data_IF_620819423533
#
_entry.id   IF_620819423533
#
_cell.length_a   1.000
_cell.length_b   1.000
_cell.length_c   1.000
_cell.angle_alpha   90.00
_cell.angle_beta   90.00
_cell.angle_gamma   90.00
#
_symmetry.space_group_name_H-M   'P 1'
#
loop_
_entity.id
_entity.type
_entity.pdbx_description
1 polymer ?
#
# COMPACT_ATOMS: atom_id res chain seq x y z
N UNK A 1 -27.10 0.13 4.84
CA UNK A 1 -25.83 0.57 4.01
C UNK A 1 -25.27 2.09 5.25
N UNK A 2 -24.27 2.00 6.41
CA UNK A 2 -23.82 3.14 6.79
C UNK A 2 -23.14 3.76 5.56
N UNK A 3 -23.81 5.04 5.70
CA UNK A 3 -22.94 6.10 4.14
C UNK A 3 -21.19 6.34 4.84
N UNK A 4 -20.72 5.67 3.28
CA UNK A 4 -19.77 5.42 3.27
C UNK A 4 -18.88 7.15 3.39
N UNK A 5 -18.08 8.02 3.56
CA UNK A 5 -17.18 9.18 3.37
C UNK A 5 -15.95 8.98 3.04
N UNK A 6 -15.89 9.74 1.85
CA UNK A 6 -14.31 9.80 1.33
C UNK A 6 -13.69 11.01 1.58
N UNK A 7 -12.67 10.94 2.36
CA UNK A 7 -11.53 12.13 2.87
C UNK A 7 -10.18 12.40 2.26
N UNK A 8 -9.90 13.77 1.54
CA UNK A 8 -8.83 14.14 1.33
C UNK A 8 -7.82 14.57 2.34
N UNK A 9 -6.63 14.20 2.91
CA UNK A 9 -5.69 14.55 3.76
C UNK A 9 -4.76 15.38 3.19
N UNK A 10 -4.78 16.30 2.86
CA UNK A 10 -3.39 17.58 2.16
C UNK A 10 -2.65 17.27 3.69
N UNK A 11 -1.34 17.30 3.59
CA UNK A 11 -0.44 17.57 4.54
C UNK A 11 0.65 19.03 4.37
N UNK A 12 -0.01 20.02 5.19
CA UNK A 12 1.10 21.57 4.79
C UNK A 12 2.64 21.37 5.64
N UNK A 13 2.48 20.57 6.03
CA UNK A 13 3.98 20.23 6.40
C UNK A 13 4.72 19.04 5.88
N UNK A 14 6.27 18.36 5.69
CA UNK A 14 6.65 17.47 6.14
C UNK A 14 5.77 16.10 7.14
N UNK A 15 5.53 15.25 7.00
CA UNK A 15 4.76 14.42 7.85
C UNK A 15 5.64 13.57 8.52
N UNK A 16 5.51 13.11 9.94
CA UNK A 16 6.44 12.49 10.12
C UNK A 16 6.17 10.92 10.97
N UNK A 17 6.33 9.74 9.66
CA UNK A 17 5.70 8.62 10.50
C UNK A 17 6.50 7.65 10.56
N UNK A 18 7.15 7.64 11.76
CA UNK A 18 8.08 6.99 12.36
C UNK A 18 8.32 5.53 12.61
N UNK A 19 9.47 4.93 12.03
CA UNK A 19 9.31 3.29 11.99
C UNK A 19 9.65 3.10 13.46
N UNK A 20 9.55 1.43 13.82
CA UNK A 20 9.48 1.39 15.20
C UNK A 20 10.97 1.10 15.59
N UNK A 21 11.41 1.92 15.59
CA UNK A 21 13.09 1.61 16.44
C UNK A 21 12.80 2.84 17.00
N UNK A 22 13.71 2.39 18.65
CA UNK A 22 13.83 3.41 18.91
C UNK A 22 14.52 5.07 19.47
N UNK A 23 13.90 6.04 19.69
CA UNK A 23 14.60 7.04 19.38
C UNK A 23 14.27 8.00 21.01
N UNK A 24 15.20 7.81 21.54
CA UNK A 24 15.46 8.13 22.91
C UNK A 24 16.42 9.63 22.76
N UNK A 25 16.67 10.60 23.78
CA UNK A 25 17.65 11.19 23.61
C UNK A 25 19.31 11.19 23.71
N UNK A 26 19.34 9.75 23.07
CA UNK A 26 20.89 9.88 22.82
C UNK A 26 21.63 10.57 21.76
N UNK A 27 22.51 11.19 21.68
CA UNK A 27 23.33 12.10 20.94
C UNK A 27 23.43 11.60 19.56
N UNK A 28 23.10 12.51 18.37
CA UNK A 28 22.98 12.05 17.48
C UNK A 28 21.77 10.77 16.87
N UNK A 29 20.65 10.23 17.40
CA UNK A 29 19.45 9.76 17.11
C UNK A 29 18.80 10.52 15.76
N UNK A 30 18.50 9.48 15.36
CA UNK A 30 17.78 9.61 13.81
C UNK A 30 16.46 9.23 13.62
N UNK A 31 15.61 9.88 13.76
CA UNK A 31 13.70 9.27 13.61
C UNK A 31 13.94 8.99 11.89
N UNK A 32 14.06 7.91 11.48
CA UNK A 32 13.38 7.41 10.23
C UNK A 32 12.23 7.20 10.37
N UNK A 33 11.78 7.61 8.93
CA UNK A 33 10.55 7.85 8.64
C UNK A 33 10.18 6.91 7.55
N UNK A 34 8.96 6.20 7.53
CA UNK A 34 8.26 4.71 6.54
C UNK A 34 8.03 5.62 5.57
N UNK A 35 8.14 4.99 4.49
CA UNK A 35 8.18 5.59 2.97
C UNK A 35 7.16 6.13 2.75
N UNK A 36 5.82 5.34 3.52
CA UNK A 36 4.54 5.87 3.43
C UNK A 36 3.38 5.75 4.70
N UNK A 37 2.89 6.39 5.08
CA UNK A 37 1.99 5.98 6.33
C UNK A 37 1.43 4.60 6.46
N UNK A 38 1.28 3.98 7.34
CA UNK A 38 0.50 2.65 7.82
C UNK A 38 -0.93 3.01 7.57
N UNK A 39 -1.81 2.18 7.43
CA UNK A 39 -3.09 2.55 7.38
C UNK A 39 -3.89 2.72 8.96
N UNK A 40 -3.15 1.88 9.82
CA UNK A 40 -3.07 2.18 11.39
C UNK A 40 -3.33 3.22 11.67
N UNK A 41 -2.18 4.54 11.01
CA UNK A 41 -1.99 5.89 11.50
C UNK A 41 -2.77 6.72 11.07
N UNK A 42 -3.24 6.43 10.05
CA UNK A 42 -4.79 7.00 9.53
C UNK A 42 -6.05 6.89 10.26
N UNK A 43 -6.42 5.64 10.45
CA UNK A 43 -6.90 5.10 11.15
C UNK A 43 -7.37 5.88 12.66
N UNK A 44 -6.30 5.57 13.54
CA UNK A 44 -6.09 6.14 14.62
C UNK A 44 -6.44 7.82 14.45
N UNK A 45 -5.97 9.01 13.34
CA UNK A 45 -6.33 10.08 13.26
C UNK A 45 -7.76 10.52 12.70
N UNK A 46 -8.52 9.38 12.25
CA UNK A 46 -9.77 9.17 11.54
C UNK A 46 -10.68 9.12 13.00
N UNK A 47 -9.94 8.17 13.53
CA UNK A 47 -10.88 7.74 15.12
C UNK A 47 -10.93 9.12 16.37
N UNK A 48 -9.81 9.56 15.90
CA UNK A 48 -9.59 10.52 16.95
C UNK A 48 -9.90 11.89 16.82
N UNK A 49 -10.25 12.37 15.41
CA UNK A 49 -11.47 13.25 14.74
C UNK A 49 -12.98 13.27 15.39
N UNK A 50 -13.35 11.56 14.57
CA UNK A 50 -14.41 11.47 14.82
C UNK A 50 -15.28 11.63 16.21
N UNK A 51 -13.99 11.20 17.13
CA UNK A 51 -14.02 11.30 18.84
C UNK A 51 -14.11 12.49 19.60
N UNK A 52 -13.44 13.57 18.41
CA UNK A 52 -13.15 14.48 19.30
C UNK A 52 -14.54 16.03 19.28
N UNK A 53 -15.08 16.48 20.37
CA UNK A 53 -15.71 17.54 20.16
C UNK A 53 -15.71 18.40 21.23
N UNK A 54 -15.13 19.85 20.49
CA UNK A 54 -14.62 20.98 21.26
C UNK A 54 -13.21 20.97 21.28
N UNK A 55 -12.50 19.97 21.09
CA UNK A 55 -10.89 20.28 20.96
C UNK A 55 -10.46 18.92 22.33
N UNK A 56 -11.73 18.16 23.11
CA UNK A 56 -11.82 17.09 23.34
C UNK A 56 -12.10 15.51 22.98
N UNK A 57 -11.05 14.50 23.30
CA UNK A 57 -11.94 13.83 22.33
C UNK A 57 -12.61 13.15 23.93
N UNK A 58 -13.93 12.62 23.33
CA UNK A 58 -15.23 12.48 24.19
C UNK A 58 -15.68 11.01 24.04
N UNK A 59 -15.51 10.63 23.34
CA UNK A 59 -15.95 9.06 22.51
C UNK A 59 -15.44 7.65 23.32
N UNK A 60 -15.95 6.93 23.42
CA UNK A 60 -15.38 5.12 23.88
C UNK A 60 -14.72 5.04 22.81
N UNK A 61 -13.50 4.32 23.56
CA UNK A 61 -12.28 3.27 22.53
C UNK A 61 -13.57 2.34 21.80
N UNK A 62 -13.93 1.74 22.36
CA UNK A 62 -14.84 0.67 21.77
C UNK A 62 -15.73 1.13 20.56
N UNK A 63 -16.49 2.46 20.98
CA UNK A 63 -17.11 3.09 19.51
C UNK A 63 -16.20 3.56 18.58
N UNK A 64 -15.05 4.10 18.64
CA UNK A 64 -14.37 4.64 17.70
C UNK A 64 -13.66 3.38 16.59
N UNK A 65 -13.32 2.20 17.43
CA UNK A 65 -12.80 1.17 17.24
C UNK A 65 -13.48 0.40 16.11
N UNK A 66 -15.04 0.49 15.80
CA UNK A 66 -15.99 0.26 15.18
C UNK A 66 -15.70 1.08 13.78
N UNK A 67 -15.08 2.19 13.53
CA UNK A 67 -15.03 3.49 12.61
C UNK A 67 -14.22 2.38 11.51
N UNK A 68 -14.53 2.30 10.64
CA UNK A 68 -13.62 1.29 9.37
C UNK A 68 -12.89 2.24 8.54
N UNK A 69 -11.93 2.08 8.10
CA UNK A 69 -10.84 3.23 7.40
C UNK A 69 -10.41 2.20 6.41
N UNK A 70 -10.58 2.85 4.87
CA UNK A 70 -9.93 1.96 3.80
C UNK A 70 -8.96 2.82 2.98
N UNK A 71 -8.11 2.66 3.28
CA UNK A 71 -7.02 3.53 2.29
C UNK A 71 -5.34 3.33 3.57
N UNK A 72 -4.61 4.46 3.40
CA UNK A 72 -4.66 5.15 2.51
C UNK A 72 -4.56 5.40 1.41
N UNK A 73 -4.80 5.89 0.21
CA UNK A 73 -4.27 5.99 -1.36
C UNK A 73 -3.47 7.20 -1.30
N UNK A 74 -2.52 7.03 -2.29
CA UNK A 74 -1.68 8.23 -2.57
C UNK A 74 -2.27 8.84 -3.79
N UNK A 75 -2.65 10.09 -3.53
CA UNK A 75 -3.90 10.84 -4.66
C UNK A 75 -2.70 12.35 -5.09
N UNK A 76 -2.74 12.28 -6.10
CA UNK A 76 -2.70 14.52 -7.03
C UNK A 76 -3.90 14.91 -6.88
N UNK A 77 -3.43 16.54 -6.87
CA UNK A 77 -5.05 17.18 -6.20
C UNK A 77 -4.20 18.03 -7.32
N UNK A 78 -5.93 18.81 -7.98
CA UNK A 78 -5.97 19.74 -9.14
C UNK A 78 -5.52 20.97 -7.98
N UNK A 79 -4.25 21.88 -8.95
CA UNK A 79 -3.62 22.64 -8.26
C UNK A 79 -4.85 23.95 -7.61
N UNK A 80 -6.22 24.22 -8.40
CA UNK A 80 -7.31 24.89 -8.36
C UNK A 80 -8.28 24.55 -7.85
N UNK A 81 -9.19 23.23 -8.13
CA UNK A 81 -10.38 23.09 -7.76
C UNK A 81 -10.14 22.17 -6.60
N UNK A 82 -8.59 21.64 -5.90
CA UNK A 82 -8.41 20.56 -5.23
C UNK A 82 -9.23 19.40 -5.31
N UNK A 83 -9.67 18.79 -6.01
CA UNK A 83 -9.87 17.49 -6.91
C UNK A 83 -9.06 16.62 -7.39
N UNK A 84 -9.39 15.17 -6.77
CA UNK A 84 -8.19 14.56 -7.03
C UNK A 84 -8.52 13.99 -8.42
N UNK A 85 -6.86 14.36 -9.18
CA UNK A 85 -6.94 14.02 -10.87
C UNK A 85 -6.20 12.91 -10.60
N UNK A 86 -5.20 12.46 -10.25
CA UNK A 86 -4.49 11.29 -10.25
C UNK A 86 -4.41 10.33 -8.87
N UNK A 87 -4.63 8.94 -8.87
CA UNK A 87 -4.24 8.16 -8.10
C UNK A 87 -3.26 7.46 -8.26
N UNK A 88 -2.42 7.30 -7.28
CA UNK A 88 -1.17 6.27 -6.97
C UNK A 88 -0.63 4.88 -6.27
N UNK A 89 -0.92 3.72 -6.91
CA UNK A 89 -0.65 2.20 -6.32
C UNK A 89 0.18 2.01 -5.86
N UNK A 90 0.71 1.35 -4.99
CA UNK A 90 2.41 0.85 -4.57
C UNK A 90 2.43 -0.22 -6.34
N UNK A 91 3.81 -0.11 -6.26
CA UNK A 91 4.30 -1.01 -7.44
C UNK A 91 4.01 -2.68 -7.29
N UNK A 92 3.43 -3.03 -8.22
CA UNK A 92 2.93 -4.49 -7.90
C UNK A 92 4.41 -5.48 -8.15
N UNK A 93 4.36 -6.76 -6.72
CA UNK A 93 5.80 -7.22 -6.67
C UNK A 93 6.24 -8.26 -8.05
N UNK A 94 4.73 -8.67 -8.17
CA UNK A 94 4.76 -8.96 -9.75
C UNK A 94 5.10 -8.11 -11.51
N UNK A 95 5.54 -7.11 -10.62
CA UNK A 95 6.09 -5.94 -12.42
C UNK A 95 7.35 -5.99 -11.99
N UNK A 96 8.28 -6.66 -12.32
CA UNK A 96 10.01 -6.71 -13.08
C UNK A 96 10.24 -5.66 -13.89
N UNK A 97 10.65 -4.49 -13.43
CA UNK A 97 11.30 -3.44 -14.27
C UNK A 97 12.83 -4.38 -14.71
N UNK A 98 13.23 -4.21 -15.80
CA UNK A 98 14.31 -4.33 -16.75
C UNK A 98 14.89 -3.32 -16.99
N UNK A 99 16.40 -2.90 -17.00
CA UNK A 99 17.01 -1.92 -18.03
C UNK A 99 16.90 -2.70 -19.39
N UNK A 100 16.72 -1.98 -20.19
CA UNK A 100 16.99 -1.76 -22.01
C UNK A 100 17.97 -1.45 -21.85
N UNK A 101 18.81 -1.70 -22.70
CA UNK A 101 20.40 -1.58 -23.81
C UNK A 101 20.46 -0.22 -23.39
N UNK A 102 21.34 0.81 -23.67
CA UNK A 102 21.51 2.21 -23.86
C UNK A 102 21.37 2.52 -24.81
N UNK A 103 21.50 1.77 -26.29
CA UNK A 103 21.00 2.47 -27.15
C UNK A 103 19.45 2.18 -27.74
N UNK A 104 19.12 1.85 -27.03
CA UNK A 104 17.43 1.63 -27.05
C UNK A 104 16.57 2.77 -26.45
N UNK A 105 17.82 3.34 -25.60
CA UNK A 105 17.02 5.02 -24.73
C UNK A 105 17.46 4.61 -23.91
N UNK A 106 15.74 5.38 -22.43
CA UNK A 106 16.01 5.69 -20.67
C UNK A 106 14.73 4.58 -20.72
N UNK A 107 14.38 3.92 -20.98
CA UNK A 107 13.04 3.05 -21.18
C UNK A 107 13.41 2.20 -19.95
N UNK A 108 12.35 1.35 -19.70
CA UNK A 108 12.23 -0.10 -18.99
C UNK A 108 11.43 -0.88 -19.52
N UNK A 109 11.81 -1.75 -19.34
CA UNK A 109 10.89 -3.16 -19.84
C UNK A 109 10.08 -3.80 -18.62
N UNK A 110 9.26 -3.87 -18.46
CA UNK A 110 8.29 -4.54 -17.57
C UNK A 110 7.83 -5.72 -18.06
N UNK A 111 8.56 -7.01 -17.29
CA UNK A 111 8.00 -8.06 -17.16
C UNK A 111 7.52 -8.86 -15.90
N UNK A 112 5.88 -9.08 -16.35
CA UNK A 112 5.44 -10.12 -15.73
C UNK A 112 6.03 -11.56 -14.86
N UNK A 113 6.19 -11.01 -13.34
CA UNK A 113 6.40 -12.57 -12.74
C UNK A 113 5.01 -12.94 -12.53
N UNK A 114 5.06 -14.64 -12.58
CA UNK A 114 3.88 -15.30 -13.05
C UNK A 114 4.46 -16.51 -12.00
N UNK A 115 3.28 -17.41 -11.36
CA UNK A 115 3.36 -18.79 -10.92
C UNK A 115 4.04 -20.12 -11.93
N UNK A 116 4.73 -20.92 -11.51
CA UNK A 116 5.17 -22.13 -12.94
C UNK A 116 5.06 -23.27 -12.08
N UNK A 117 5.42 -24.30 -12.65
CA UNK A 117 5.04 -25.71 -12.31
C UNK A 117 6.97 -25.92 -11.80
N UNK A 118 7.44 -26.42 -10.65
CA UNK A 118 8.74 -26.43 -10.40
C UNK A 118 9.21 -27.29 -10.95
N UNK A 119 10.31 -27.62 -11.64
CA UNK A 119 11.16 -28.71 -11.68
C UNK A 119 11.11 -29.80 -11.53
N UNK A 120 11.16 -31.00 -12.35
CA UNK A 120 11.31 -32.49 -11.09
C UNK A 120 12.67 -31.83 -10.29
N UNK A 121 12.68 -32.30 -9.19
CA UNK A 121 13.66 -32.55 -7.90
C UNK A 121 14.05 -31.53 -7.41
N UNK A 122 13.16 -29.98 -7.53
CA UNK A 122 13.38 -28.78 -6.78
C UNK A 122 12.68 -28.81 -5.48
N UNK A 123 14.36 -28.86 -4.43
CA UNK A 123 14.42 -28.71 -2.91
C UNK A 123 13.66 -27.55 -2.60
N UNK A 124 12.97 -27.07 -1.77
CA UNK A 124 12.36 -26.08 -1.19
C UNK A 124 12.75 -26.21 0.49
N UNK A 125 12.86 -25.38 1.20
CA UNK A 125 12.73 -24.74 2.44
C UNK A 125 11.59 -24.54 3.20
N UNK A 126 10.59 -24.57 2.33
CA UNK A 126 8.85 -24.54 2.37
C UNK A 126 8.61 -26.22 3.36
N UNK A 127 7.37 -25.80 4.55
CA UNK A 127 7.26 -27.28 5.08
C UNK A 127 6.30 -27.66 4.06
N UNK A 128 6.28 -28.84 3.94
CA UNK A 128 4.64 -30.01 3.44
C UNK A 128 3.70 -28.88 4.25
N UNK A 129 2.67 -28.65 3.05
CA UNK A 129 1.43 -28.23 2.80
C UNK A 129 0.56 -28.45 2.42
N UNK A 130 -0.85 -28.51 2.79
CA UNK A 130 -2.14 -28.91 1.83
C UNK A 130 -1.84 -28.36 0.78
N UNK A 131 -1.57 -27.02 0.32
CA UNK A 131 -1.43 -26.30 -0.88
C UNK A 131 0.01 -25.67 -1.06
N UNK A 132 0.36 -26.66 -2.14
CA UNK A 132 1.98 -26.13 -1.91
C UNK A 132 1.96 -25.42 -2.79
N UNK A 133 2.80 -24.23 -2.40
CA UNK A 133 2.94 -22.80 -3.35
C UNK A 133 3.88 -23.33 -4.25
N UNK A 134 3.02 -22.51 -5.75
CA UNK A 134 4.21 -22.62 -6.74
C UNK A 134 5.58 -21.51 -6.52
N UNK A 135 6.26 -21.89 -6.98
CA UNK A 135 7.32 -20.61 -7.22
C UNK A 135 7.14 -19.66 -8.50
N UNK A 136 7.28 -18.72 -8.22
CA UNK A 136 6.88 -17.05 -9.22
C UNK A 136 8.38 -16.81 -9.54
N UNK A 137 8.33 -16.48 -10.93
CA UNK A 137 9.24 -16.61 -11.94
C UNK A 137 8.85 -15.78 -13.11
N UNK A 138 9.54 -14.89 -13.81
CA UNK A 138 9.46 -14.67 -15.59
C UNK A 138 9.36 -15.82 -16.68
N UNK A 139 8.59 -15.83 -17.67
CA UNK A 139 8.71 -16.77 -18.51
C UNK A 139 9.97 -17.14 -18.85
N UNK A 140 10.97 -16.17 -19.50
CA UNK A 140 12.24 -16.07 -20.41
C UNK A 140 12.74 -15.76 -19.33
N UNK A 141 14.31 -16.62 -19.30
CA UNK A 141 15.68 -15.73 -18.28
C UNK A 141 15.52 -14.72 -19.39
N UNK A 142 16.07 -13.47 -18.39
CA UNK A 142 16.48 -12.67 -18.77
C UNK A 142 17.65 -11.76 -18.52
N UNK A 143 18.87 -12.06 -18.63
CA UNK A 143 20.25 -11.31 -18.24
C UNK A 143 20.04 -10.00 -17.61
N UNK A 144 19.02 -8.97 -18.15
CA UNK A 144 18.94 -7.54 -17.85
C UNK A 144 18.71 -7.65 -16.04
N UNK A 145 19.76 -5.88 -16.09
CA UNK A 145 19.81 -5.44 -14.59
C UNK A 145 18.08 -5.40 -14.35
N UNK A 146 17.86 -5.37 -12.94
CA UNK A 146 16.58 -4.73 -12.15
C UNK A 146 16.47 -2.89 -12.50
N UNK A 147 16.16 -2.44 -12.78
CA UNK A 147 16.54 -0.98 -13.03
C UNK A 147 16.10 -0.47 -11.38
N UNK A 148 17.29 0.82 -11.33
CA UNK A 148 17.73 1.66 -10.29
C UNK A 148 16.33 2.71 -10.02
N UNK A 149 15.82 2.54 -10.86
CA UNK A 149 14.83 3.65 -11.23
C UNK A 149 13.63 3.34 -10.95
N UNK A 150 12.96 2.30 -10.58
CA UNK A 150 11.84 1.44 -10.79
C UNK A 150 10.89 2.57 -9.43
N UNK A 151 9.73 2.95 -10.22
CA UNK A 151 8.43 3.72 -9.71
C UNK A 151 8.27 2.89 -8.31
N UNK A 152 7.88 3.61 -7.45
CA UNK A 152 7.46 2.41 -6.27
C UNK A 152 6.38 3.05 -6.36
N UNK A 153 5.34 3.95 -6.87
CA UNK A 153 4.18 4.19 -6.85
C UNK A 153 3.64 4.23 -8.29
N UNK A 154 3.06 3.82 -8.90
CA UNK A 154 2.51 3.52 -10.13
C UNK A 154 1.29 4.24 -10.16
N UNK A 155 1.43 5.40 -11.65
CA UNK A 155 -0.27 5.83 -11.85
C UNK A 155 -1.44 5.07 -12.01
N UNK A 156 -2.41 5.09 -11.76
CA UNK A 156 -3.52 4.65 -11.86
C UNK A 156 -3.59 3.65 -13.18
N UNK A 157 -3.56 4.61 -14.19
CA UNK A 157 -4.20 4.22 -15.63
C UNK A 157 -2.81 2.86 -16.26
N UNK A 158 -1.68 2.92 -15.81
CA UNK A 158 -0.99 2.57 -15.94
C UNK A 158 -1.00 1.06 -15.04
N UNK A 159 -1.27 1.10 -13.70
CA UNK A 159 -1.46 -0.16 -12.78
C UNK A 159 -3.15 -1.06 -12.92
N UNK A 160 -3.80 -0.01 -13.65
CA UNK A 160 -5.13 -0.73 -14.19
C UNK A 160 -4.90 -1.53 -15.34
N UNK A 161 -4.11 -1.02 -16.00
CA UNK A 161 -3.73 -1.76 -17.41
C UNK A 161 -2.79 -2.72 -16.92
N UNK A 162 -2.27 -2.61 -16.02
CA UNK A 162 -1.46 -4.02 -15.61
C UNK A 162 -2.01 -4.56 -14.88
N UNK A 163 -3.63 -4.27 -14.33
CA UNK A 163 -3.92 -5.38 -14.03
C UNK A 163 -5.01 -6.30 -15.03
N UNK A 164 -5.50 -5.63 -16.38
CA UNK A 164 -6.11 -6.27 -17.43
C UNK A 164 -4.95 -6.74 -18.11
N UNK A 165 -4.13 -6.03 -18.50
CA UNK A 165 -2.90 -6.92 -19.60
C UNK A 165 -1.60 -6.99 -19.09
N UNK A 166 -1.04 -7.30 -17.91
CA UNK A 166 0.08 -7.61 -17.54
C UNK A 166 1.07 -7.94 -18.35
N UNK A 167 1.38 -7.01 -19.66
CA UNK A 167 2.44 -7.41 -20.34
C UNK A 167 2.40 -6.50 -21.56
N UNK A 168 3.15 -5.29 -20.90
CA UNK A 168 3.20 -4.49 -22.01
C UNK A 168 4.28 -4.25 -23.37
N UNK A 169 3.47 -3.78 -24.46
CA UNK A 169 4.52 -4.62 -25.58
C UNK A 169 5.53 -3.65 -25.97
N UNK A 170 5.90 -2.75 -25.04
CA UNK A 170 7.24 -1.85 -26.11
C UNK A 170 7.88 -1.09 -24.34
N UNK A 171 9.43 -1.03 -24.45
CA UNK A 171 9.55 -0.21 -23.17
C UNK A 171 8.97 1.24 -22.44
N UNK A 172 8.54 1.58 -21.65
CA UNK A 172 8.43 2.57 -21.15
C UNK A 172 9.14 3.17 -20.24
N UNK A 173 9.15 4.63 -20.24
CA UNK A 173 10.21 5.79 -18.91
C UNK A 173 9.72 5.17 -17.69
N UNK A 174 10.66 5.52 -16.77
CA UNK A 174 9.77 4.87 -15.58
C UNK A 174 9.32 6.37 -15.11
N UNK A 175 8.96 7.61 -15.66
CA UNK A 175 8.29 8.61 -14.80
C UNK A 175 7.04 8.53 -15.65
N UNK A 176 7.22 7.89 -16.70
CA UNK A 176 5.65 7.24 -17.56
C UNK A 176 4.86 6.32 -16.67
N UNK A 177 5.53 5.24 -16.33
CA UNK A 177 4.75 4.18 -15.40
C UNK A 177 4.52 5.04 -13.82
N UNK A 178 5.72 5.99 -12.93
CA UNK A 178 4.97 6.48 -12.04
C UNK A 178 6.13 7.24 -11.06
N UNK A 179 5.33 7.41 -10.32
CA UNK A 179 6.71 7.76 -9.34
C UNK A 179 7.69 7.18 -8.16
N UNK A 180 9.03 7.65 -7.73
CA UNK A 180 9.89 7.17 -7.01
C UNK A 180 9.95 7.07 -5.67
N UNK A 181 8.52 8.15 -5.34
CA UNK A 181 8.24 8.21 -3.07
C UNK A 181 8.28 9.42 -3.41
N UNK A 182 7.41 9.49 -1.91
CA UNK A 182 7.68 10.58 -1.43
C UNK A 182 9.06 11.43 -1.38
N UNK A 183 9.23 12.64 -1.82
CA UNK A 183 10.76 13.56 -1.21
C UNK A 183 10.54 13.25 0.57
N UNK A 184 12.03 13.30 0.68
CA UNK A 184 11.87 13.16 2.18
C UNK A 184 13.06 14.45 2.72
N UNK A 185 12.01 15.60 3.78
CA UNK A 185 12.71 16.26 4.78
C UNK A 185 13.33 16.18 5.73
N UNK A 186 14.52 16.75 5.95
CA UNK A 186 15.83 16.03 6.96
C UNK A 186 15.49 17.65 7.40
N UNK A 187 15.28 17.57 8.44
CA UNK A 187 15.61 18.92 9.72
C UNK A 187 16.12 17.91 10.90
N UNK A 188 17.43 18.82 11.78
CA UNK A 188 18.01 18.66 12.77
C UNK A 188 17.51 19.63 13.71
N UNK A 189 17.67 19.41 14.95
CA UNK A 189 17.03 19.87 15.84
C UNK A 189 17.92 19.87 17.02
N UNK A 190 18.04 21.30 17.82
CA UNK A 190 18.63 21.10 19.30
C UNK A 190 17.57 22.14 20.33
N UNK A 191 17.84 21.07 22.00
CA UNK A 191 17.47 21.59 22.70
C UNK A 191 18.36 23.01 23.44
N UNK A 192 17.40 23.75 24.07
CA UNK A 192 18.43 25.08 24.14
C UNK A 192 17.89 25.42 25.64
N UNK A 193 19.25 25.55 26.12
CA UNK A 193 19.44 25.79 28.04
C UNK A 193 18.64 27.71 27.86
N UNK A 194 17.48 27.59 28.43
CA UNK A 194 16.29 28.73 28.42
C UNK A 194 17.49 29.76 28.80
N UNK A 195 17.75 29.63 30.00
CA UNK A 195 18.92 31.06 30.65
C UNK A 195 20.61 31.50 30.01
N UNK A 196 20.58 30.25 29.23
CA UNK A 196 22.16 30.39 28.66
C UNK A 196 22.34 31.06 26.81
N UNK A 197 20.89 30.67 26.37
CA UNK A 197 20.70 30.84 25.14
C UNK A 197 21.99 30.21 24.42
N UNK A 198 22.29 28.54 24.79
CA UNK A 198 23.33 27.59 24.45
C UNK A 198 22.76 26.46 24.25
N UNK A 199 22.92 25.82 23.18
CA UNK A 199 22.45 24.10 23.13
C UNK A 199 22.63 23.37 24.45
N UNK A 200 21.15 22.68 24.75
CA UNK A 200 21.75 21.10 26.03
C UNK A 200 22.96 20.64 25.05
N UNK A 201 23.52 20.12 26.06
CA UNK A 201 24.67 18.99 25.85
C UNK A 201 24.02 17.62 25.46
N UNK A 202 24.35 16.94 24.33
CA UNK A 202 23.80 15.80 23.78
C UNK A 202 21.79 16.08 23.65
N UNK A 203 21.62 17.16 23.25
CA UNK A 203 20.29 16.86 23.12
C UNK A 203 20.27 17.80 21.62
N UNK A 204 20.49 17.29 21.09
CA UNK A 204 21.13 17.39 19.21
C UNK A 204 20.63 16.07 19.06
N UNK A 205 19.23 16.02 18.03
CA UNK A 205 18.52 15.08 17.40
C UNK A 205 18.08 15.66 15.75
N UNK A 206 17.78 14.47 14.56
CA UNK A 206 17.35 14.62 13.56
C UNK A 206 15.89 14.18 12.85
N UNK A 207 15.34 14.76 12.57
CA UNK A 207 13.93 13.92 12.30
C UNK A 207 13.69 13.87 10.71
N UNK A 208 13.40 12.99 9.90
CA UNK A 208 12.93 13.30 8.73
C UNK A 208 11.71 13.09 8.25
N UNK A 209 11.23 13.84 7.85
CA UNK A 209 9.72 13.70 7.18
C UNK A 209 8.95 13.98 5.77
N UNK A 210 8.48 13.22 5.21
CA UNK A 210 7.71 12.64 3.79
C UNK A 210 6.95 14.21 3.32
N UNK A 211 6.97 14.78 2.34
CA UNK A 211 7.01 15.52 1.82
C UNK A 211 5.63 15.25 0.89
N UNK A 212 4.60 15.86 0.83
CA UNK A 212 3.41 15.81 0.00
C UNK A 212 3.68 17.48 -0.93
N UNK A 213 4.53 17.70 -1.53
CA UNK A 213 4.73 18.68 -2.64
C UNK A 213 5.76 17.91 -2.87
N UNK A 214 5.40 17.32 -4.33
CA UNK A 214 6.85 16.46 -5.25
C UNK A 214 7.11 17.62 -6.73
N UNK A 215 8.07 17.62 -6.82
CA UNK A 215 8.55 18.17 -7.58
C UNK A 215 8.28 17.60 -8.97
N UNK A 216 8.75 18.96 -9.89
CA UNK A 216 8.16 18.00 -11.62
C UNK A 216 9.51 18.02 -12.15
N UNK A 217 10.53 18.88 -11.88
CA UNK A 217 12.08 18.52 -12.11
C UNK A 217 12.94 18.83 -11.45
N UNK A 218 14.04 18.37 -11.15
CA UNK A 218 15.03 18.77 -10.33
C UNK A 218 15.79 19.80 -10.11
N UNK A 219 15.77 20.55 -11.63
CA UNK A 219 16.43 21.92 -12.21
C UNK A 219 15.45 22.83 -11.78
N UNK A 220 13.98 22.78 -11.56
CA UNK A 220 13.32 23.96 -11.39
C UNK A 220 12.12 22.93 -10.64
N UNK A 221 12.36 22.87 -9.42
CA UNK A 221 11.66 22.07 -8.25
C UNK A 221 9.79 22.51 -8.37
N UNK A 222 9.65 23.78 -8.41
CA UNK A 222 8.61 24.62 -8.24
C UNK A 222 7.55 25.19 -8.86
N UNK A 223 8.44 25.17 -10.25
CA UNK A 223 7.62 25.66 -11.74
C UNK A 223 6.45 25.14 -12.24
N UNK A 224 6.26 23.83 -11.35
CA UNK A 224 5.00 22.65 -11.77
C UNK A 224 4.71 21.24 -10.68
N UNK A 225 5.13 21.88 -9.47
CA UNK A 225 5.23 21.09 -8.16
C UNK A 225 3.67 20.56 -8.04
N UNK A 226 3.86 19.08 -8.35
CA UNK A 226 2.59 18.40 -8.06
C UNK A 226 2.03 18.37 -6.33
N UNK A 227 1.06 18.54 -6.20
CA UNK A 227 0.31 18.40 -5.20
C UNK A 227 0.00 17.23 -4.73
N UNK A 228 0.48 16.60 -3.55
CA UNK A 228 -0.19 15.26 -3.61
C UNK A 228 -0.81 15.12 -2.07
N UNK A 229 -1.65 13.98 -2.07
CA UNK A 229 -2.88 13.78 -0.55
C UNK A 229 -2.44 12.31 -0.31
N UNK A 230 -3.46 12.03 0.71
CA UNK A 230 -3.82 11.02 1.38
C UNK A 230 -5.08 11.09 1.02
N UNK A 231 -5.63 9.85 0.84
CA UNK A 231 -7.31 9.74 0.59
C UNK A 231 -7.65 8.47 1.36
N UNK A 232 -8.75 8.21 1.95
CA UNK A 232 -9.39 7.69 2.79
C UNK A 232 -10.99 7.71 2.79
N UNK A 233 -11.21 6.30 2.77
CA UNK A 233 -12.79 6.23 2.74
C UNK A 233 -12.95 5.33 4.37
N UNK A 234 -13.98 6.05 4.84
CA UNK A 234 -14.34 5.95 6.34
C UNK A 234 -16.02 5.64 6.19
N UNK A 235 -16.40 4.64 6.63
CA UNK A 235 -17.69 3.96 7.30
C UNK A 235 -17.70 3.13 8.32
N UNK A 236 -18.92 2.36 8.58
CA UNK A 236 -18.84 1.39 9.32
C UNK A 236 -19.59 1.44 10.92
N UNK A 237 -19.42 3.51 11.22
CA UNK A 237 -20.07 3.45 12.47
C UNK A 237 -20.96 4.43 12.49
N UNK A 238 -21.34 5.00 12.76
CA UNK A 238 -22.54 6.25 12.89
C UNK A 238 -21.61 7.90 12.96
N UNK A 239 -20.56 7.44 14.17
CA UNK A 239 -19.63 8.32 14.52
C UNK A 239 -19.00 8.79 13.40
N UNK A 240 -18.81 8.53 12.26
CA UNK A 240 -17.78 8.11 10.91
C UNK A 240 -18.49 9.80 10.56
N UNK A 241 -19.92 10.01 10.96
CA UNK A 241 -20.55 11.10 10.13
C UNK A 241 -20.54 12.20 10.91
N UNK A 242 -19.42 11.86 12.19
CA UNK A 242 -19.09 13.66 13.06
C UNK A 242 -17.71 14.21 12.28
N UNK A 243 -17.11 13.74 11.35
CA UNK A 243 -15.98 13.82 10.85
C UNK A 243 -16.11 15.10 9.62
N UNK A 244 -15.96 16.03 10.25
CA UNK A 244 -15.45 17.38 9.46
C UNK A 244 -14.97 17.51 8.57
N UNK A 245 -14.36 18.88 7.15
CA UNK A 245 -13.36 19.43 6.75
C UNK A 245 -12.35 20.34 7.83
N UNK A 246 -11.62 20.22 7.48
CA UNK A 246 -10.70 21.76 8.04
C UNK A 246 -9.29 21.30 9.04
N UNK A 247 -8.66 21.94 9.53
CA UNK A 247 -7.38 21.43 9.90
C UNK A 247 -7.21 20.47 11.02
N UNK A 248 -6.44 19.86 11.01
CA UNK A 248 -6.19 18.85 12.04
C UNK A 248 -4.68 18.34 11.81
N UNK A 249 -4.08 17.37 13.01
CA UNK A 249 -2.30 16.80 12.91
C UNK A 249 -2.74 15.19 12.57
N UNK A 250 -1.41 15.33 12.27
CA UNK A 250 -1.22 13.59 11.54
C UNK A 250 0.46 13.51 12.11
N UNK A 251 0.90 11.98 12.32
CA UNK A 251 2.05 11.33 12.50
C UNK A 251 2.80 12.38 13.91
N UNK A 252 3.86 11.59 13.71
CA UNK A 252 5.09 12.47 14.66
C UNK A 252 4.93 14.23 14.97
N UNK A 253 5.17 15.17 16.24
CA UNK A 253 5.40 16.57 16.22
C UNK A 253 4.19 17.06 15.75
N UNK A 254 3.06 16.41 15.56
CA UNK A 254 1.81 17.15 15.57
C UNK A 254 1.68 18.12 14.36
N UNK A 255 2.61 17.41 12.98
CA UNK A 255 2.45 17.69 11.83
C UNK A 255 1.27 18.27 11.49
N UNK A 256 0.98 19.57 10.61
CA UNK A 256 -0.40 20.12 9.96
C UNK A 256 -1.08 19.61 8.56
N UNK A 257 -1.94 19.02 8.91
CA UNK A 257 -2.93 18.44 7.59
C UNK A 257 -4.40 19.57 7.48
N UNK A 258 -4.77 19.21 6.27
CA UNK A 258 -5.90 19.98 5.95
C UNK A 258 -6.88 18.56 5.46
N UNK A 259 -8.33 18.96 6.00
CA UNK A 259 -8.85 17.38 5.70
C UNK A 259 -10.44 18.25 4.70
N UNK A 260 -10.67 17.51 3.60
CA UNK A 260 -11.51 18.24 2.29
C UNK A 260 -12.27 16.82 2.90
N UNK A 261 -13.65 16.63 2.13
CA UNK A 261 -14.59 15.75 1.71
C UNK A 261 -14.42 15.65 0.31
N UNK A 262 -14.57 14.52 -0.11
CA UNK A 262 -13.93 13.54 -1.55
C UNK A 262 -15.24 13.38 -1.35
N UNK A 263 -15.47 13.12 -3.28
CA UNK A 263 -17.02 12.92 -3.68
C UNK A 263 -16.68 11.40 -3.52
N UNK A 264 -18.01 10.51 -3.66
CA UNK A 264 -18.40 8.81 -3.10
C UNK A 264 -17.58 8.85 -4.63
N UNK A 265 -17.82 8.92 -5.40
CA UNK A 265 -17.02 8.76 -6.66
C UNK A 265 -15.75 8.70 -6.91
N UNK A 266 -14.80 9.22 -6.15
CA UNK A 266 -13.35 9.30 -6.56
C UNK A 266 -13.14 8.15 -5.90
N UNK A 267 -13.36 6.79 -5.40
CA UNK A 267 -12.61 5.05 -5.66
C UNK A 267 -12.92 5.05 -6.76
N UNK A 268 -11.66 4.52 -7.10
CA UNK A 268 -11.16 3.62 -8.45
C UNK A 268 -12.61 2.58 -8.65
N UNK A 269 -13.22 2.46 -9.56
CA UNK A 269 -14.30 1.67 -9.84
C UNK A 269 -13.10 0.17 -10.57
N UNK A 270 -14.51 -0.77 -10.32
CA UNK A 270 -13.70 -2.06 -10.75
C UNK A 270 -14.00 -2.58 -12.25
N UNK A 271 -12.63 -2.36 -13.11
CA UNK A 271 -13.33 -2.32 -14.67
C UNK A 271 -13.90 -3.61 -14.59
N UNK A 272 -14.98 -4.03 -15.96
CA UNK A 272 -15.53 -4.83 -16.60
C UNK A 272 -15.09 -6.09 -17.01
N UNK A 273 -13.78 -5.61 -17.50
CA UNK A 273 -13.11 -6.93 -18.13
C UNK A 273 -12.69 -7.71 -16.91
N UNK A 274 -12.20 -7.08 -15.97
CA UNK A 274 -11.94 -7.92 -15.00
C UNK A 274 -12.66 -9.03 -14.18
N UNK A 275 -13.94 -8.69 -14.66
CA UNK A 275 -14.95 -9.33 -13.78
C UNK A 275 -15.39 -10.89 -14.98
N UNK A 276 -15.11 -10.11 -15.88
CA UNK A 276 -15.10 -11.55 -17.42
C UNK A 276 -14.25 -12.36 -17.06
N UNK A 277 -12.85 -11.84 -16.77
CA UNK A 277 -12.08 -12.41 -17.51
C UNK A 277 -11.45 -13.89 -16.24
N UNK A 278 -11.88 -13.20 -15.17
CA UNK A 278 -11.81 -13.85 -13.51
C UNK A 278 -12.90 -15.05 -13.44
N UNK A 279 -14.17 -14.57 -13.82
CA UNK A 279 -14.91 -15.51 -14.40
C UNK A 279 -14.53 -17.11 -15.27
N UNK A 280 -13.94 -16.37 -16.82
CA UNK A 280 -13.65 -17.45 -17.27
C UNK A 280 -12.67 -18.08 -16.88
N UNK A 281 -11.43 -17.53 -16.39
CA UNK A 281 -10.41 -18.06 -15.61
C UNK A 281 -10.44 -19.15 -14.67
N UNK A 282 -11.60 -18.86 -13.84
CA UNK A 282 -11.55 -19.42 -12.13
C UNK A 282 -10.12 -18.98 -11.60
N UNK A 283 -9.86 -18.04 -11.80
CA UNK A 283 -8.20 -17.74 -10.91
C UNK A 283 -8.09 -16.25 -11.33
N UNK A 284 -7.31 -15.71 -10.66
CA UNK A 284 -6.72 -14.29 -10.38
C UNK A 284 -5.89 -14.02 -9.25
N UNK A 285 -5.29 -12.56 -9.33
CA UNK A 285 -4.58 -12.07 -8.39
C UNK A 285 -5.04 -10.92 -7.88
N UNK A 286 -4.57 -10.95 -6.65
CA UNK A 286 -4.56 -10.01 -5.54
C UNK A 286 -3.63 -9.20 -5.60
N UNK A 287 -3.30 -7.73 -5.31
CA UNK A 287 -2.31 -6.87 -5.19
C UNK A 287 -2.46 -5.80 -4.11
N UNK A 288 -1.94 -5.89 -3.19
CA UNK A 288 -2.17 -5.22 -1.99
C UNK A 288 -1.84 -3.57 -2.72
N UNK A 289 -2.96 -2.96 -2.02
CA UNK A 289 -2.67 -1.65 -2.42
C UNK A 289 -2.61 -1.20 -0.97
N UNK A 290 -2.41 -1.69 0.13
CA UNK A 290 -2.01 -1.66 1.73
C UNK A 290 -1.20 -2.71 2.65
N UNK A 291 -0.39 -2.65 3.51
CA UNK A 291 0.28 -3.51 3.91
C UNK A 291 -0.97 -4.39 4.54
N UNK A 292 -0.74 -5.86 4.65
CA UNK A 292 -1.83 -6.95 4.86
C UNK A 292 -0.91 -7.90 6.41
N UNK A 293 -2.17 -7.98 6.97
CA UNK A 293 -1.51 -9.13 8.38
C UNK A 293 -2.45 -10.18 8.19
N UNK A 294 -1.27 -11.07 8.08
CA UNK A 294 -2.25 -12.57 8.21
C UNK A 294 -1.32 -13.22 9.20
N UNK A 295 -2.53 -14.38 9.82
CA UNK A 295 -2.43 -14.97 10.74
C UNK A 295 -0.59 -15.85 10.75
N UNK A 296 -0.34 -16.47 9.03
CA UNK A 296 0.45 -17.53 8.74
C UNK A 296 1.50 -16.31 7.77
N UNK A 297 1.71 -14.96 8.26
CA UNK A 297 2.40 -14.42 7.51
C UNK A 297 1.73 -13.55 6.29
N UNK A 298 2.24 -14.64 5.25
CA UNK A 298 1.43 -14.71 3.86
C UNK A 298 0.27 -14.88 3.61
N UNK A 299 -0.71 -15.96 4.20
CA UNK A 299 -1.96 -16.72 3.78
C UNK A 299 -2.89 -15.70 4.24
N UNK A 300 -3.89 -15.32 3.61
CA UNK A 300 -4.80 -14.74 4.20
C UNK A 300 -6.26 -16.08 4.79
N UNK A 301 -5.97 -16.11 5.34
CA UNK A 301 -6.48 -17.53 6.62
C UNK A 301 -8.27 -17.14 6.20
N UNK A 302 -8.88 -16.48 6.10
CA UNK A 302 -10.26 -16.19 6.41
C UNK A 302 -10.79 -16.30 4.65
N UNK A 303 -9.55 -15.35 3.44
CA UNK A 303 -10.31 -15.28 2.59
C UNK A 303 -10.02 -16.68 2.09
N UNK A 304 -9.72 -17.65 2.27
CA UNK A 304 -8.94 -18.75 1.94
C UNK A 304 -10.35 -20.04 1.76
N UNK A 305 -11.23 -19.55 2.92
CA UNK A 305 -12.25 -20.17 2.97
C UNK A 305 -13.55 -20.17 2.20
N UNK A 306 -14.89 -20.66 2.40
CA UNK A 306 -15.82 -20.74 1.56
C UNK A 306 -16.33 -18.76 1.56
N UNK A 307 -16.69 -18.29 0.90
CA UNK A 307 -17.30 -17.16 1.18
C UNK A 307 -17.87 -16.66 -0.38
N UNK A 308 -18.80 -15.81 -0.46
CA UNK A 308 -20.02 -15.46 -0.93
C UNK A 308 -19.94 -16.81 -2.40
N UNK A 309 -20.10 -17.89 -2.05
CA UNK A 309 -20.39 -19.07 -2.86
C UNK A 309 -18.81 -19.78 -3.55
N UNK A 310 -17.58 -18.95 -3.48
CA UNK A 310 -16.58 -19.42 -3.76
C UNK A 310 -15.37 -20.19 -2.55
N UNK A 311 -15.03 -20.87 -2.75
CA UNK A 311 -13.45 -21.42 -2.48
C UNK A 311 -12.19 -20.94 -2.53
N UNK A 312 -11.89 -19.41 -2.15
CA UNK A 312 -10.07 -19.22 -3.06
C UNK A 312 -9.15 -20.00 -2.36
N UNK A 313 -8.16 -20.72 -2.94
CA UNK A 313 -7.31 -21.51 -3.24
C UNK A 313 -5.80 -20.81 -3.22
N UNK A 314 -4.86 -20.54 -2.37
CA UNK A 314 -3.92 -19.40 -2.46
C UNK A 314 -2.69 -20.99 -3.40
N UNK A 315 -2.42 -20.29 -4.83
CA UNK A 315 -1.39 -20.79 -5.68
C UNK A 315 -0.16 -20.84 -5.06
N UNK A 316 0.08 -19.23 -5.21
CA UNK A 316 1.46 -18.34 -5.20
C UNK A 316 1.35 -17.08 -4.30
N UNK A 317 2.34 -16.80 -3.81
CA UNK A 317 2.71 -15.63 -3.48
C UNK A 317 4.02 -14.92 -3.90
N UNK A 318 3.78 -13.60 -4.20
CA UNK A 318 5.15 -12.55 -5.14
C UNK A 318 4.96 -11.39 -4.02
N UNK A 319 6.32 -11.29 -3.80
CA UNK A 319 6.56 -9.87 -2.36
C UNK A 319 7.78 -9.91 -2.26
N UNK A 320 8.04 -8.33 -1.58
CA UNK A 320 9.75 -7.85 -1.52
C UNK A 320 10.12 -8.25 -0.64
N UNK A 321 9.71 -9.22 0.34
CA UNK A 321 9.89 -10.03 1.63
C UNK A 321 8.70 -9.61 2.80
N UNK A 322 9.30 -9.24 4.06
CA UNK A 322 8.27 -8.97 5.26
C UNK A 322 8.58 -7.91 5.75
N UNK A 323 6.93 -6.77 5.96
CA UNK A 323 7.46 -5.94 6.48
C UNK A 323 7.19 -5.95 7.88
N UNK A 324 7.68 -5.07 9.10
CA UNK A 324 7.45 -5.08 10.26
C UNK A 324 6.54 -3.86 10.77
N UNK A 325 5.62 -4.34 11.66
CA UNK A 325 4.98 -2.80 12.13
C UNK A 325 5.01 -3.34 13.97
N UNK A 326 5.11 -2.55 14.38
CA UNK A 326 4.74 -2.19 15.61
C UNK A 326 3.94 -0.50 16.21
N UNK A 327 3.25 -0.07 16.89
CA UNK A 327 2.28 0.64 17.07
C UNK A 327 2.84 0.93 18.16
N UNK A 328 1.58 2.31 19.02
CA UNK A 328 1.95 2.66 20.42
C UNK A 328 0.02 2.48 20.71
N UNK A 329 -0.42 1.94 21.57
CA UNK A 329 -1.00 1.76 22.11
C UNK A 329 -1.66 3.35 22.93
N UNK A 330 -2.57 4.36 22.61
CA UNK A 330 -2.98 5.45 23.58
C UNK A 330 -3.35 5.08 24.98
N UNK A 331 -4.64 4.27 24.87
CA UNK A 331 -4.90 3.66 26.46
C UNK A 331 -4.65 2.96 27.08
N UNK A 332 -3.80 2.36 26.93
CA UNK A 332 -2.88 1.35 27.61
C UNK A 332 -1.28 2.22 28.06
N UNK A 333 -1.17 3.27 26.93
CA UNK A 333 0.24 4.27 27.47
C UNK A 333 1.05 3.29 26.60
N UNK A 334 1.57 2.24 26.14
CA UNK A 334 2.71 1.18 25.44
C UNK A 334 2.73 0.97 24.16
N UNK A 335 3.98 0.29 23.82
CA UNK A 335 4.12 0.04 22.40
C UNK A 335 3.04 -1.12 22.50
N UNK A 336 2.66 -1.08 21.09
CA UNK A 336 1.63 -2.75 20.71
C UNK A 336 2.87 -4.00 20.24
N UNK A 337 2.85 -5.26 20.28
CA UNK A 337 3.22 -6.23 20.06
C UNK A 337 3.97 -6.34 18.99
N UNK A 338 4.81 -6.46 18.03
CA UNK A 338 5.58 -6.46 16.80
C UNK A 338 5.10 -7.14 15.97
N UNK A 339 4.56 -6.93 14.98
CA UNK A 339 3.61 -8.03 14.10
C UNK A 339 4.55 -7.88 12.25
N UNK A 340 4.30 -9.18 11.96
CA UNK A 340 4.40 -9.32 10.88
C UNK A 340 3.93 -8.99 9.36
N UNK A 341 4.09 -8.44 8.54
CA UNK A 341 2.90 -7.88 7.50
C UNK A 341 3.26 -8.48 6.40
N UNK A 342 2.28 -8.95 5.37
CA UNK A 342 3.44 -8.55 3.78
C UNK A 342 2.54 -7.09 3.46
N UNK A 343 4.19 -6.55 2.83
CA UNK A 343 4.06 -4.97 2.22
C UNK A 343 3.43 -5.07 0.83
N UNK A 344 2.80 -3.46 1.42
CA UNK A 344 2.06 -3.08 0.23
C UNK A 344 2.47 -3.39 -1.38
N UNK A 345 1.94 -3.34 -2.41
CA UNK A 345 2.57 -4.39 -3.64
C UNK A 345 2.60 -5.52 -3.95
N UNK A 346 2.37 -6.29 -2.84
CA UNK A 346 2.75 -7.74 -2.74
C UNK A 346 1.23 -8.55 -3.54
N UNK A 347 1.40 -9.61 -4.30
CA UNK A 347 0.38 -10.25 -4.89
C UNK A 347 0.12 -11.56 -4.47
N UNK A 348 -1.09 -12.21 -4.18
CA UNK A 348 -1.55 -13.23 -4.28
C UNK A 348 -2.13 -13.74 -5.22
N UNK A 349 -1.62 -14.97 -5.95
CA UNK A 349 -2.40 -15.84 -6.30
C UNK A 349 -3.46 -16.67 -6.47
N UNK A 350 -4.66 -16.35 -6.82
CA UNK A 350 -5.56 -17.32 -6.39
C UNK A 350 -6.57 -18.19 -7.31
N UNK A 351 -6.29 -19.67 -7.12
CA UNK A 351 -7.87 -20.64 -7.77
C UNK A 351 -8.90 -20.35 -6.95
N UNK A 352 -10.06 -19.99 -7.79
CA UNK A 352 -11.27 -19.61 -6.71
C UNK A 352 -12.59 -20.72 -7.72
N UNK A 353 -12.49 -21.72 -6.59
CA UNK A 353 -13.68 -22.63 -6.95
C UNK A 353 -14.96 -22.22 -6.15
N UNK A 354 -15.71 -21.80 -7.56
CA UNK A 354 -17.29 -21.79 -7.86
C UNK A 354 -17.92 -21.40 -8.78
N UNK A 355 -19.54 -21.45 -8.78
CA UNK A 355 -19.85 -20.75 -9.91
C UNK A 355 -19.75 -19.82 -10.49
N UNK A 356 -19.83 -18.91 -12.25
CA UNK A 356 -19.40 -17.91 -12.62
C UNK A 356 -20.09 -16.49 -11.76
N UNK A 357 -21.43 -17.05 -10.89
CA UNK A 357 -22.35 -15.44 -10.43
C UNK A 357 -21.63 -15.49 -9.48
N UNK A 358 -21.28 -16.44 -8.37
CA UNK A 358 -20.61 -16.45 -6.91
C UNK A 358 -19.29 -15.97 -7.44
N UNK A 359 -18.60 -16.10 -8.27
CA UNK A 359 -17.14 -15.67 -8.25
C UNK A 359 -17.68 -13.92 -8.85
N UNK A 360 -18.60 -13.41 -9.36
CA UNK A 360 -18.61 -12.14 -9.71
C UNK A 360 -18.92 -11.10 -8.10
N UNK A 361 -19.81 -11.85 -7.74
CA UNK A 361 -20.73 -11.59 -6.35
C UNK A 361 -19.04 -11.82 -5.40
N UNK A 362 -18.04 -12.41 -5.37
CA UNK A 362 -16.59 -12.66 -4.72
C UNK A 362 -15.80 -11.48 -5.38
N UNK A 363 -15.61 -11.07 -6.52
CA UNK A 363 -14.47 -10.09 -7.06
C UNK A 363 -15.20 -9.02 -6.82
N UNK A 364 -16.51 -8.13 -6.85
CA UNK A 364 -16.77 -7.09 -6.38
C UNK A 364 -17.05 -6.41 -4.68
N UNK A 365 -17.03 -8.21 -3.83
CA UNK A 365 -16.58 -7.90 -2.17
C UNK A 365 -14.94 -7.50 -1.93
N UNK A 366 -14.41 -7.91 -3.26
CA UNK A 366 -13.17 -7.98 -2.86
C UNK A 366 -12.41 -6.95 -3.21
N UNK A 367 -13.13 -5.81 -4.14
CA UNK A 367 -12.37 -5.36 -5.28
C UNK A 367 -12.07 -4.04 -4.38
N UNK A 368 -11.47 -3.46 -3.97
CA UNK A 368 -10.71 -2.08 -2.80
C UNK A 368 -11.66 -2.03 -1.23
N UNK A 369 -11.50 -3.50 -0.50
CA UNK A 369 -12.16 -4.02 0.74
C UNK A 369 -10.58 -4.53 1.22
N UNK A 370 -10.77 -4.61 2.70
CA UNK A 370 -9.53 -4.79 2.96
C UNK A 370 -9.64 -6.15 3.52
N UNK A 371 -8.63 -7.21 3.61
CA UNK A 371 -8.87 -8.48 3.33
C UNK A 371 -7.69 -8.89 4.52
N UNK A 372 -7.35 -8.48 5.57
CA UNK A 372 -6.58 -9.01 6.60
C UNK A 372 -6.86 -9.68 7.50
N UNK A 373 -6.42 -10.68 8.19
CA UNK A 373 -6.96 -11.74 8.73
C UNK A 373 -7.76 -11.72 9.99
N UNK A 374 -7.10 -10.41 10.80
CA UNK A 374 -8.63 -10.20 12.28
C UNK A 374 -9.40 -8.80 11.67
N UNK A 375 -10.31 -8.96 12.41
CA UNK A 375 -11.36 -7.76 11.89
C UNK A 375 -10.89 -6.49 12.23
N UNK A 376 -10.17 -6.16 13.15
CA UNK A 376 -9.35 -4.94 13.35
C UNK A 376 -8.72 -4.47 12.89
N UNK A 377 -7.80 -5.68 11.98
CA UNK A 377 -7.03 -4.82 11.14
C UNK A 377 -7.14 -4.59 9.63
N UNK A 378 -8.77 -4.99 9.72
CA UNK A 378 -9.39 -4.62 8.15
C UNK A 378 -9.75 -3.08 8.43
N UNK A 379 -10.48 -2.94 9.68
CA UNK A 379 -11.01 -1.62 10.03
C UNK A 379 -9.81 -0.50 9.67
N UNK A 380 -9.06 -1.06 10.57
CA UNK A 380 -7.24 -0.25 10.48
C UNK A 380 -6.83 0.18 9.25
N UNK A 381 -7.59 -0.56 8.19
CA UNK A 381 -7.25 -0.63 6.61
C UNK A 381 -6.39 -1.35 5.74
N UNK A 382 -5.69 -2.40 6.95
CA UNK A 382 -4.10 -3.26 6.13
C UNK A 382 -5.29 -4.20 5.32
N UNK A 383 -4.57 -4.44 4.19
CA UNK A 383 -4.49 -5.73 3.55
C UNK A 383 -5.81 -4.89 2.29
N UNK A 384 -5.55 -3.70 1.87
CA UNK A 384 -6.79 -2.91 0.77
C UNK A 384 -6.56 -3.94 -0.91
N UNK A 385 -7.66 -4.45 -1.28
CA UNK A 385 -6.92 -5.22 -2.65
C UNK A 385 -7.66 -4.56 -3.40
N UNK A 386 -6.58 -4.98 -4.60
CA UNK A 386 -7.34 -4.86 -5.85
C UNK A 386 -7.11 -5.97 -6.64
N UNK A 387 -7.45 -6.69 -7.57
CA UNK A 387 -7.69 -7.65 -8.77
C UNK A 387 -7.25 -7.42 -10.00
N UNK A 388 -6.27 -8.07 -10.32
CA UNK A 388 -5.81 -8.43 -11.57
C UNK A 388 -6.06 -9.75 -12.03
N UNK A 389 -5.85 -10.32 -13.64
CA UNK A 389 -5.97 -11.29 -14.06
C UNK A 389 -4.89 -11.88 -14.35
N UNK A 390 -5.45 -13.36 -14.18
CA UNK A 390 -4.58 -14.48 -14.24
C UNK A 390 -5.34 -15.84 -14.45
N UNK A 391 -4.31 -16.37 -15.50
CA UNK A 391 -4.61 -17.55 -15.80
C UNK A 391 -4.03 -18.81 -15.43
N UNK A 392 -4.54 -20.05 -14.58
CA UNK A 392 -3.66 -20.78 -13.96
C UNK A 392 -2.91 -22.27 -15.45
N UNK A 393 -3.71 -21.60 -16.13
CA UNK A 393 -2.78 -22.48 -17.41
C UNK A 393 -1.75 -21.77 -17.86
N UNK A 394 -1.63 -20.65 -17.42
CA UNK A 394 -0.14 -19.74 -17.89
C UNK A 394 1.00 -20.65 -17.06
N UNK A 395 1.05 -21.07 -16.05
CA UNK A 395 2.00 -21.88 -15.26
C UNK A 395 2.64 -22.78 -16.08
N UNK A 396 3.76 -22.66 -17.16
CA UNK A 396 4.75 -23.61 -18.01
C UNK A 396 5.82 -23.43 -17.14
N UNK A 397 6.48 -24.96 -17.32
CA UNK A 397 7.75 -24.67 -16.20
C UNK A 397 8.53 -24.05 -17.69
N UNK A 398 9.39 -23.01 -17.23
CA UNK A 398 10.78 -22.43 -17.74
C UNK A 398 11.16 -23.12 -18.62
N UNK A 399 11.62 -22.88 -19.91
CA UNK A 399 12.32 -23.84 -20.79
C UNK A 399 14.15 -24.01 -20.53
N UNK A 400 14.45 -23.13 -19.92
CA UNK A 400 15.65 -22.97 -20.09
C UNK A 400 16.46 -22.43 -18.43
N UNK A 401 15.45 -22.98 -17.32
CA UNK A 401 16.59 -22.62 -16.48
C UNK A 401 18.26 -23.27 -15.57
N UNK A 402 18.77 -24.03 -16.74
CA UNK A 402 19.87 -24.34 -16.59
C UNK A 402 19.70 -25.11 -15.86
N UNK A 403 19.03 -26.45 -15.52
CA UNK A 403 18.84 -27.94 -14.71
C UNK A 403 19.09 -28.92 -16.06
N UNK A 404 20.60 -29.70 -15.57
CA UNK A 404 21.00 -30.34 -16.63
C UNK A 404 19.55 -31.43 -16.68
N UNK A 405 19.30 -31.79 -17.66
CA UNK A 405 18.30 -32.83 -18.28
C UNK A 405 18.51 -34.16 -17.62
#
# INVERSE_FOLDING_TARGET
MHNQCVWIIEPRDPVIVRDGRPFDNTPGARARTLPFPYPSTLAGMVRTRAGTVGGSFTATPTDVLQIAVRGPLLVQLDPVEDRVTKYFAPAPADALLLEVEKQDGDGVRVVQLKPFEPPKGLLTAMPDQPDQLLPVGPDEVDPAKPSKRAPRFWDWQQFERWLQEPVPRQPIKPRELGIGGLPQNSRMHVAMQKDKRTGEEGKLFQTIGLEFTHPASEQHPLDAARRLALLVAVGGHNLAAKIDAGFDTLGGERRTVVWRKGDTDTLPSLPAKLVQQVQTHTACRIILLTPAIFKQGYRPTWLCTTQHGVKPTLRAVCGTGYGVISGWDYDQRKPKPTRRMLPAGSVLYLHLDGEPAAIEAWVQAVWLQAISDAEQDRRDGFGLAAIGIWNEKDTAVPADWGIPK
#
